data_IF_321486933819
#
_entry.id   IF_321486933819
#
_cell.length_a   1.000
_cell.length_b   1.000
_cell.length_c   1.000
_cell.angle_alpha   90.00
_cell.angle_beta   90.00
_cell.angle_gamma   90.00
#
_symmetry.space_group_name_H-M   'P 1'
#
loop_
_entity.id
_entity.type
_entity.pdbx_description
1 polymer ?
#
# COMPACT_ATOMS: atom_id res chain seq x y z
N UNK A 1 -99.34 18.16 -35.95
CA UNK A 1 -98.93 17.61 -36.91
C UNK A 1 -97.51 18.06 -37.13
N UNK A 2 -96.70 17.45 -37.12
CA UNK A 2 -95.92 16.50 -37.20
C UNK A 2 -95.05 15.77 -38.88
N UNK A 3 -93.79 16.49 -38.92
CA UNK A 3 -93.04 15.92 -39.64
C UNK A 3 -91.50 16.56 -39.31
N UNK A 4 -90.56 15.39 -38.74
CA UNK A 4 -89.21 15.71 -38.74
C UNK A 4 -88.86 15.44 -40.08
N UNK A 5 -88.14 15.76 -40.53
CA UNK A 5 -86.33 15.46 -40.88
C UNK A 5 -85.01 16.24 -41.08
N UNK A 6 -84.32 15.60 -40.00
CA UNK A 6 -83.06 16.24 -39.67
C UNK A 6 -82.09 16.10 -40.63
N UNK A 7 -81.37 17.29 -41.12
CA UNK A 7 -80.38 17.11 -42.21
C UNK A 7 -78.96 16.49 -41.34
N UNK A 8 -78.28 15.80 -41.96
CA UNK A 8 -76.37 15.61 -41.67
C UNK A 8 -76.35 16.30 -42.51
N UNK A 9 -75.16 16.99 -42.19
CA UNK A 9 -74.32 18.27 -42.65
C UNK A 9 -72.54 17.22 -42.32
N UNK A 10 -72.16 16.24 -43.25
CA UNK A 10 -71.24 15.55 -42.98
C UNK A 10 -70.12 16.84 -42.86
N UNK A 11 -69.28 17.04 -41.72
CA UNK A 11 -67.70 18.08 -41.49
C UNK A 11 -66.70 17.23 -40.99
N UNK A 12 -65.69 17.10 -42.27
CA UNK A 12 -64.60 16.50 -41.33
C UNK A 12 -63.66 16.82 -40.45
N UNK A 13 -63.41 16.46 -39.16
CA UNK A 13 -62.39 16.86 -37.99
C UNK A 13 -61.50 15.92 -37.64
N UNK A 14 -60.36 16.77 -38.67
CA UNK A 14 -59.13 15.64 -37.56
C UNK A 14 -58.73 16.00 -36.28
N UNK A 15 -59.07 14.79 -35.59
CA UNK A 15 -58.61 14.25 -34.43
C UNK A 15 -57.67 14.84 -33.83
N UNK A 16 -57.40 15.62 -33.05
CA UNK A 16 -55.82 15.51 -31.88
C UNK A 16 -56.12 14.80 -31.33
N UNK A 17 -55.18 13.80 -31.26
CA UNK A 17 -55.46 12.45 -30.00
C UNK A 17 -54.02 13.48 -29.15
N UNK A 18 -54.04 13.92 -28.03
CA UNK A 18 -53.23 14.38 -27.32
C UNK A 18 -52.60 13.24 -26.77
N UNK A 19 -51.24 12.63 -27.13
CA UNK A 19 -50.18 11.74 -26.99
C UNK A 19 -49.57 12.01 -25.70
N UNK A 20 -50.46 11.36 -24.46
CA UNK A 20 -49.08 11.21 -23.19
C UNK A 20 -47.48 11.00 -23.61
N UNK A 21 -46.44 12.04 -24.07
CA UNK A 21 -45.23 11.58 -23.83
C UNK A 21 -45.17 11.03 -22.76
N UNK A 22 -44.88 9.76 -22.38
CA UNK A 22 -44.23 9.11 -21.23
C UNK A 22 -42.82 9.43 -21.68
N UNK A 23 -42.17 10.62 -20.95
CA UNK A 23 -40.55 10.49 -20.48
C UNK A 23 -40.07 9.53 -19.95
N UNK A 24 -39.55 8.24 -20.88
CA UNK A 24 -38.93 7.12 -20.28
C UNK A 24 -37.40 7.47 -20.30
N UNK A 25 -37.34 8.41 -18.62
CA UNK A 25 -36.21 8.31 -18.01
C UNK A 25 -34.87 8.33 -18.68
N UNK A 26 -33.98 8.13 -19.15
CA UNK A 26 -32.46 7.72 -19.15
C UNK A 26 -31.94 6.40 -18.13
N UNK A 27 -31.85 5.77 -18.87
CA UNK A 27 -31.28 4.52 -17.75
C UNK A 27 -30.51 5.28 -17.27
N UNK A 28 -30.50 5.12 -16.18
CA UNK A 28 -29.55 5.53 -14.84
C UNK A 28 -28.12 4.47 -15.36
N UNK A 29 -27.47 5.40 -15.65
CA UNK A 29 -25.88 4.50 -15.75
C UNK A 29 -25.61 4.01 -14.19
N UNK A 30 -25.46 2.29 -14.62
CA UNK A 30 -25.11 1.59 -13.71
C UNK A 30 -23.93 1.98 -12.92
N UNK A 31 -23.84 2.68 -11.67
CA UNK A 31 -22.88 3.17 -10.79
C UNK A 31 -21.51 2.36 -11.18
N UNK A 32 -20.65 2.98 -12.19
CA UNK A 32 -19.13 2.84 -12.63
C UNK A 32 -18.73 2.33 -11.46
N UNK A 33 -18.45 0.62 -11.96
CA UNK A 33 -17.74 0.10 -10.81
C UNK A 33 -16.14 0.50 -11.03
N UNK A 34 -15.68 0.76 -10.15
CA UNK A 34 -14.40 1.00 -10.26
C UNK A 34 -13.15 -0.69 -10.54
N UNK A 35 -12.18 -0.12 -11.64
CA UNK A 35 -11.64 -1.64 -11.88
C UNK A 35 -9.98 -1.26 -11.52
N UNK A 36 -9.40 -0.48 -11.00
CA UNK A 36 -7.88 0.09 -10.73
C UNK A 36 -8.36 -0.25 -8.79
N UNK A 37 -6.80 -0.64 -8.72
CA UNK A 37 -6.57 -0.86 -7.57
C UNK A 37 -5.38 0.33 -7.67
N UNK A 38 -4.62 0.20 -6.18
CA UNK A 38 -3.91 1.05 -5.85
C UNK A 38 -2.35 0.25 -5.02
N UNK A 39 -0.78 0.68 -4.68
CA UNK A 39 -0.49 0.04 -3.79
C UNK A 39 -0.10 1.25 -3.00
N UNK A 40 -0.73 1.37 -1.79
CA UNK A 40 -0.38 2.46 -0.85
C UNK A 40 0.99 2.34 -0.56
N UNK A 41 1.40 3.85 -0.22
CA UNK A 41 2.65 4.34 -0.19
C UNK A 41 3.18 3.69 1.79
N UNK A 42 4.28 3.16 1.81
CA UNK A 42 4.41 2.21 3.00
C UNK A 42 4.70 3.39 3.91
N UNK A 43 4.69 2.86 5.08
CA UNK A 43 4.76 4.00 6.08
C UNK A 43 6.29 4.41 6.74
N UNK A 44 6.25 5.93 6.54
CA UNK A 44 7.78 6.82 6.54
C UNK A 44 7.24 7.77 7.22
N UNK A 45 8.24 8.83 7.79
CA UNK A 45 7.96 10.10 8.53
C UNK A 45 8.10 10.90 7.48
N UNK A 46 8.71 10.62 6.23
CA UNK A 46 8.34 11.33 4.95
C UNK A 46 6.93 10.85 4.06
N UNK A 47 5.99 9.90 4.09
CA UNK A 47 4.86 9.89 3.59
C UNK A 47 4.23 10.99 3.37
N UNK A 48 3.98 11.30 1.84
CA UNK A 48 3.41 12.38 1.17
C UNK A 48 1.82 12.08 1.36
N UNK A 49 1.22 10.59 1.72
CA UNK A 49 -0.32 10.46 1.56
C UNK A 49 -0.73 10.96 3.01
N UNK A 50 -0.01 10.95 3.74
CA UNK A 50 -0.57 11.36 5.66
C UNK A 50 -1.58 10.76 5.90
N UNK A 51 -1.75 9.23 5.78
CA UNK A 51 -2.73 8.67 5.60
C UNK A 51 -3.83 8.53 7.29
N UNK A 52 -2.93 9.28 8.82
CA UNK A 52 -3.53 9.07 9.70
C UNK A 52 -3.47 10.67 10.19
N UNK A 53 -4.76 10.41 11.30
CA UNK A 53 -4.02 11.71 12.32
C UNK A 53 -3.43 11.78 13.32
N UNK A 54 -3.11 10.30 14.02
CA UNK A 54 -2.17 10.45 14.59
C UNK A 54 -0.76 10.53 13.67
N UNK A 55 0.13 11.44 13.79
CA UNK A 55 1.07 11.49 12.91
C UNK A 55 2.37 11.22 13.62
N UNK A 56 2.35 11.20 14.75
CA UNK A 56 3.18 9.84 15.60
C UNK A 56 3.44 8.40 15.14
N UNK A 57 2.37 7.62 14.80
CA UNK A 57 2.52 6.09 14.43
C UNK A 57 3.07 6.41 12.73
N UNK A 58 3.73 7.51 12.60
CA UNK A 58 4.70 7.03 11.00
C UNK A 58 5.63 7.69 11.31
N UNK A 59 5.99 8.02 12.74
CA UNK A 59 7.13 8.09 13.16
C UNK A 59 8.64 7.68 12.84
N UNK A 60 9.59 7.54 12.92
CA UNK A 60 10.95 6.92 12.57
C UNK A 60 10.97 6.29 13.81
N UNK A 61 11.57 4.98 14.15
CA UNK A 61 12.10 4.32 14.78
C UNK A 61 13.29 5.09 15.87
N UNK A 62 12.99 4.79 17.37
CA UNK A 62 13.60 5.74 18.43
C UNK A 62 15.24 5.72 17.77
N UNK A 63 15.67 6.64 17.83
CA UNK A 63 16.85 7.09 17.27
C UNK A 63 17.81 7.50 19.14
N UNK A 64 19.02 6.83 19.16
CA UNK A 64 19.49 6.84 20.28
C UNK A 64 20.66 7.69 20.27
N UNK A 65 20.64 9.00 21.52
CA UNK A 65 21.62 10.16 21.48
C UNK A 65 22.13 10.32 23.12
N UNK A 66 23.59 10.99 22.83
CA UNK A 66 24.45 11.17 23.92
C UNK A 66 24.81 12.13 23.91
N UNK A 67 25.18 12.71 25.05
CA UNK A 67 25.86 14.03 25.20
C UNK A 67 27.55 13.96 24.39
N UNK A 68 27.76 14.85 23.52
CA UNK A 68 29.01 15.18 23.02
C UNK A 68 29.13 13.94 22.05
N UNK A 69 28.08 13.08 21.97
CA UNK A 69 28.48 12.32 20.34
C UNK A 69 27.99 12.56 19.56
N UNK A 70 28.05 12.35 18.39
CA UNK A 70 27.04 12.66 17.36
C UNK A 70 25.77 11.90 16.87
N UNK A 71 24.72 12.46 16.34
CA UNK A 71 23.26 12.32 16.10
C UNK A 71 23.87 10.45 15.59
N UNK A 72 22.38 10.24 16.77
CA UNK A 72 22.31 8.66 16.32
C UNK A 72 23.60 7.44 17.00
N UNK A 73 24.00 8.29 17.44
CA UNK A 73 25.53 7.37 17.95
C UNK A 73 25.21 6.97 19.46
N UNK A 74 24.24 7.19 20.29
CA UNK A 74 23.74 6.99 21.89
C UNK A 74 23.91 5.65 22.02
N UNK A 75 23.72 4.68 23.35
CA UNK A 75 23.98 3.51 23.66
C UNK A 75 22.54 3.03 23.09
N UNK A 76 22.65 1.06 23.25
CA UNK A 76 21.34 0.51 22.80
C UNK A 76 20.31 1.22 23.32
N UNK A 77 19.10 1.22 23.14
CA UNK A 77 17.85 1.37 23.78
C UNK A 77 17.36 0.64 24.91
N UNK A 78 16.45 0.72 25.86
CA UNK A 78 15.97 -0.31 26.70
C UNK A 78 14.41 -0.15 25.80
N UNK A 79 13.64 -1.06 25.57
CA UNK A 79 12.51 -0.66 24.72
C UNK A 79 11.79 -2.16 25.23
N UNK A 80 10.58 -1.39 25.08
CA UNK A 80 8.95 -2.31 25.79
C UNK A 80 9.08 -3.51 24.25
N UNK A 81 8.57 -4.10 24.06
CA UNK A 81 7.61 -5.26 23.04
C UNK A 81 7.04 -4.28 21.88
N UNK A 82 6.53 -3.12 22.64
CA UNK A 82 5.87 -2.09 21.70
C UNK A 82 6.49 -0.96 21.24
N UNK A 83 7.94 -1.40 21.76
CA UNK A 83 8.98 -0.11 21.01
C UNK A 83 9.16 1.12 22.32
N UNK A 84 8.19 1.42 23.04
CA UNK A 84 8.41 2.45 23.41
C UNK A 84 9.54 2.43 25.00
N UNK A 85 10.73 3.28 25.50
CA UNK A 85 11.72 3.70 25.86
C UNK A 85 11.41 3.63 27.76
N UNK A 86 11.96 2.23 27.69
CA UNK A 86 12.01 1.95 29.28
C UNK A 86 12.56 2.60 30.06
N UNK A 87 13.73 2.84 29.98
CA UNK A 87 15.08 3.38 30.69
C UNK A 87 15.90 4.40 29.36
N UNK A 88 16.47 4.94 30.23
CA UNK A 88 17.45 6.24 29.42
C UNK A 88 18.93 6.22 30.63
N UNK A 89 20.06 5.97 30.27
CA UNK A 89 21.26 5.99 30.64
C UNK A 89 21.73 7.16 30.91
N UNK A 90 22.31 8.07 31.98
CA UNK A 90 22.84 9.24 32.08
C UNK A 90 23.55 10.02 31.00
N UNK A 91 23.03 11.08 30.90
CA UNK A 91 23.41 12.13 29.75
C UNK A 91 23.18 11.20 28.69
N UNK A 92 21.74 10.88 28.12
CA UNK A 92 21.05 10.62 27.06
C UNK A 92 19.83 10.25 26.94
N UNK A 93 19.19 10.91 25.49
CA UNK A 93 17.98 10.91 25.34
C UNK A 93 17.22 9.49 24.23
N UNK A 94 16.39 9.26 24.16
CA UNK A 94 16.04 9.25 23.29
C UNK A 94 15.21 10.16 21.87
N UNK A 95 15.54 10.13 20.74
CA UNK A 95 14.77 11.30 19.75
C UNK A 95 13.73 10.64 18.47
N UNK A 96 12.79 11.10 17.94
CA UNK A 96 12.13 10.28 16.68
C UNK A 96 12.19 11.58 15.89
N UNK A 97 11.85 11.54 14.72
CA UNK A 97 10.97 12.29 13.68
C UNK A 97 9.40 11.73 13.28
N UNK A 98 9.18 12.87 12.84
CA UNK A 98 7.65 12.57 12.07
C UNK A 98 7.24 13.98 11.11
N UNK A 99 6.31 13.38 9.70
CA UNK A 99 6.35 14.41 9.00
C UNK A 99 7.33 15.44 8.30
N UNK A 100 8.66 14.90 8.02
CA UNK A 100 10.13 15.34 7.36
C UNK A 100 9.40 15.45 6.03
N UNK A 101 8.40 15.61 5.37
CA UNK A 101 8.13 16.41 4.21
C UNK A 101 8.43 17.65 4.25
N UNK A 102 9.29 18.35 3.51
CA UNK A 102 9.64 19.17 2.76
C UNK A 102 8.47 20.17 2.33
N UNK A 103 8.39 21.74 2.42
CA UNK A 103 7.53 22.82 1.32
C UNK A 103 6.57 23.02 2.29
N UNK A 104 6.22 22.50 3.25
CA UNK A 104 4.63 22.90 4.10
C UNK A 104 3.71 22.07 3.89
N UNK A 105 3.87 20.42 3.39
CA UNK A 105 2.60 19.76 2.59
C UNK A 105 2.22 18.99 4.09
N UNK A 106 2.45 19.18 5.43
CA UNK A 106 1.65 19.04 6.53
C UNK A 106 0.92 19.87 7.05
N UNK A 107 -0.46 20.02 8.18
CA UNK A 107 -0.70 20.89 8.24
C UNK A 107 0.13 21.45 9.64
N UNK A 108 -0.38 22.99 9.22
CA UNK A 108 -0.10 23.89 10.73
C UNK A 108 -0.65 23.98 11.28
N UNK A 109 -0.32 24.71 12.78
CA UNK A 109 -1.03 25.40 13.74
C UNK A 109 -1.20 23.86 15.18
N UNK A 110 -1.90 24.13 16.40
CA UNK A 110 -2.12 23.48 17.19
C UNK A 110 -2.21 21.72 17.22
N UNK A 111 -1.00 20.95 17.44
CA UNK A 111 -1.49 19.72 17.80
C UNK A 111 -1.41 19.59 19.08
N UNK A 112 -1.87 18.48 19.59
CA UNK A 112 -2.00 17.51 21.30
C UNK A 112 -1.93 16.44 20.94
N UNK A 113 -0.75 16.54 22.06
CA UNK A 113 -0.11 15.42 22.42
C UNK A 113 -0.54 14.79 23.72
N UNK A 114 -0.76 13.25 23.15
CA UNK A 114 -1.51 12.28 24.57
C UNK A 114 -0.09 11.33 25.04
N UNK A 115 0.04 11.35 26.26
CA UNK A 115 1.37 10.39 26.71
C UNK A 115 0.47 9.76 28.10
N UNK A 116 1.25 8.45 28.21
CA UNK A 116 1.19 7.91 29.91
C UNK A 116 2.41 7.43 29.77
N UNK A 117 2.47 7.68 31.32
CA UNK A 117 3.74 7.72 32.17
C UNK A 117 3.97 8.89 32.47
N UNK A 118 5.58 8.91 33.36
CA UNK A 118 6.07 9.90 33.90
C UNK A 118 7.60 10.08 33.98
N UNK A 119 8.01 11.63 32.88
CA UNK A 119 9.20 12.17 32.03
C UNK A 119 9.15 13.04 32.09
N UNK A 120 10.19 13.68 30.77
CA UNK A 120 9.83 14.68 30.27
C UNK A 120 9.74 14.78 28.67
N UNK A 121 9.05 14.89 28.09
CA UNK A 121 9.25 15.22 26.58
C UNK A 121 9.19 16.63 26.09
N UNK A 122 10.02 17.36 24.84
CA UNK A 122 10.76 17.90 24.54
C UNK A 122 10.21 17.90 22.95
N UNK A 123 10.12 18.92 22.22
CA UNK A 123 9.87 18.95 21.02
C UNK A 123 10.99 20.15 20.58
N UNK A 124 10.71 19.85 19.13
CA UNK A 124 11.85 21.05 18.42
C UNK A 124 11.80 20.89 16.68
N UNK A 125 12.77 21.80 15.74
CA UNK A 125 12.37 21.97 14.86
C UNK A 125 11.36 22.57 14.60
N UNK A 126 10.29 22.31 13.64
CA UNK A 126 8.82 22.73 13.41
C UNK A 126 7.72 22.88 14.44
N UNK A 127 8.05 22.25 15.90
CA UNK A 127 7.08 22.21 16.87
C UNK A 127 7.66 23.47 17.93
N UNK A 128 7.00 23.49 19.00
CA UNK A 128 7.21 24.10 19.71
C UNK A 128 6.03 24.08 20.88
N UNK A 129 6.29 23.49 22.38
CA UNK A 129 5.92 23.36 23.37
C UNK A 129 5.09 24.51 23.90
N UNK A 130 3.44 24.76 23.61
CA UNK A 130 3.07 26.49 24.17
C UNK A 130 2.02 25.71 25.27
N UNK A 131 0.88 24.63 25.79
CA UNK A 131 0.89 24.12 27.20
C UNK A 131 1.56 23.08 27.50
N UNK A 132 1.35 22.69 28.63
CA UNK A 132 2.22 21.00 29.54
C UNK A 132 1.10 21.02 30.35
N UNK A 133 1.08 19.95 30.50
CA UNK A 133 0.21 19.23 31.27
C UNK A 133 0.49 17.83 31.95
N UNK A 134 0.75 17.14 32.72
CA UNK A 134 0.72 15.75 32.74
C UNK A 134 -0.06 14.67 31.76
N UNK A 135 0.76 13.85 31.15
CA UNK A 135 0.21 13.13 29.52
C UNK A 135 -0.59 13.93 29.31
N UNK A 136 -0.25 14.94 28.84
CA UNK A 136 -1.08 16.42 27.57
C UNK A 136 -0.38 17.41 27.63
N UNK A 137 0.48 17.47 26.27
CA UNK A 137 1.09 18.83 25.96
C UNK A 137 -0.18 19.14 24.63
N UNK A 138 0.23 20.95 24.67
CA UNK A 138 -0.01 21.32 23.05
C UNK A 138 1.32 21.46 22.73
N UNK A 139 0.95 21.69 21.35
CA UNK A 139 2.81 22.15 20.54
C UNK A 139 1.91 22.53 18.98
N UNK A 140 2.63 23.76 18.97
CA UNK A 140 2.39 24.84 17.57
C UNK A 140 3.54 24.21 16.30
N UNK A 141 2.83 24.34 15.77
CA UNK A 141 3.36 23.45 14.62
C UNK A 141 3.78 24.62 13.37
N UNK A 142 4.90 24.42 12.78
CA UNK A 142 4.80 25.40 11.80
C UNK A 142 5.85 24.35 10.49
N UNK A 143 4.69 23.99 9.54
CA UNK A 143 4.90 22.94 8.79
C UNK A 143 6.46 23.36 8.01
N UNK A 144 6.13 24.76 7.44
CA UNK A 144 7.53 25.48 6.81
C UNK A 144 9.01 25.16 7.27
N UNK A 145 9.11 24.65 8.17
CA UNK A 145 10.72 24.40 9.25
C UNK A 145 10.77 22.75 8.76
N UNK A 146 9.93 22.35 8.15
CA UNK A 146 10.52 20.82 7.79
C UNK A 146 9.74 20.08 8.71
N UNK A 147 10.51 19.03 9.63
CA UNK A 147 10.30 17.89 10.53
C UNK A 147 9.93 18.39 12.00
N UNK A 148 9.01 17.58 12.17
CA UNK A 148 8.74 17.61 13.76
C UNK A 148 9.23 16.92 14.12
N UNK A 149 10.82 16.98 15.72
CA UNK A 149 11.32 16.11 16.46
C UNK A 149 10.36 16.29 17.63
N UNK A 150 10.46 14.90 18.33
CA UNK A 150 10.08 14.56 19.45
C UNK A 150 10.98 13.93 20.06
N UNK A 151 11.18 14.41 21.60
CA UNK A 151 12.32 13.97 22.85
C UNK A 151 11.71 13.42 23.89
N UNK A 152 12.16 12.41 24.17
CA UNK A 152 12.27 11.70 25.27
C UNK A 152 13.49 11.99 26.24
N UNK A 153 13.73 13.11 27.27
CA UNK A 153 15.01 13.26 27.86
C UNK A 153 15.02 12.40 29.40
N UNK A 154 13.97 12.11 29.56
CA UNK A 154 13.70 11.74 31.39
C UNK A 154 12.13 10.83 31.11
N UNK A 155 12.23 9.89 31.71
CA UNK A 155 11.64 8.43 31.64
C UNK A 155 12.07 8.07 33.05
N UNK A 156 10.40 7.47 34.06
CA UNK A 156 10.73 6.57 34.83
C UNK A 156 10.30 5.21 35.05
N UNK A 157 11.22 4.51 34.78
CA UNK A 157 11.22 3.05 34.51
C UNK A 157 9.74 2.50 34.93
N UNK A 158 9.51 2.64 36.28
CA UNK A 158 8.21 1.98 36.97
C UNK A 158 6.96 2.43 36.66
N UNK A 159 7.14 3.47 36.00
CA UNK A 159 6.17 4.37 34.74
C UNK A 159 6.66 5.47 33.34
N UNK A 160 6.55 4.45 32.96
CA UNK A 160 7.95 4.81 31.84
C UNK A 160 6.61 6.12 30.61
N UNK A 161 7.45 6.61 30.32
CA UNK A 161 6.37 7.39 28.82
C UNK A 161 6.20 6.35 27.71
N UNK A 162 4.94 6.48 27.61
CA UNK A 162 4.43 5.45 26.48
C UNK A 162 2.90 5.79 26.15
N UNK A 163 2.53 5.37 24.72
CA UNK A 163 1.11 5.65 24.26
C UNK A 163 1.40 7.00 23.83
N UNK A 164 2.58 7.37 22.95
CA UNK A 164 2.20 8.72 22.50
C UNK A 164 1.80 8.93 21.01
N UNK A 165 0.62 9.77 20.98
CA UNK A 165 0.11 9.96 20.26
C UNK A 165 -0.06 11.40 19.95
N UNK A 166 0.32 11.64 18.77
CA UNK A 166 0.55 13.62 18.35
C UNK A 166 -0.51 13.68 17.04
N UNK A 167 -1.33 13.96 17.56
CA UNK A 167 -2.83 14.62 16.90
C UNK A 167 -2.82 16.00 16.43
N UNK A 168 -3.14 15.78 14.67
CA UNK A 168 -3.40 16.54 14.38
C UNK A 168 -4.51 17.73 14.34
N UNK A 169 -4.72 18.99 13.98
CA UNK A 169 -5.48 20.14 14.89
C UNK A 169 -6.85 19.65 14.29
N UNK A 170 -7.73 20.13 14.72
CA UNK A 170 -9.20 19.66 14.77
C UNK A 170 -9.69 17.95 14.97
N UNK A 171 -8.45 17.44 15.58
CA UNK A 171 -8.88 15.71 15.10
C UNK A 171 -8.89 15.01 17.12
N UNK A 172 -8.83 16.01 17.70
CA UNK A 172 -8.37 15.32 19.54
C UNK A 172 -9.83 14.44 20.23
N UNK A 173 -10.87 14.92 19.54
CA UNK A 173 -12.07 14.59 20.09
C UNK A 173 -12.93 12.81 19.55
N UNK A 174 -11.39 12.81 17.90
CA UNK A 174 -12.62 11.73 16.86
C UNK A 174 -11.28 10.87 16.56
N UNK A 175 -9.75 11.28 16.77
CA UNK A 175 -8.73 10.39 16.48
C UNK A 175 -9.02 8.77 16.85
N UNK A 176 -9.59 7.88 18.03
CA UNK A 176 -9.48 7.23 18.34
C UNK A 176 -10.27 6.02 17.29
N UNK A 177 -11.53 6.93 16.98
CA UNK A 177 -12.90 6.47 16.39
C UNK A 177 -12.48 6.60 14.66
N UNK A 178 -12.00 7.60 14.23
CA UNK A 178 -11.89 8.01 12.67
C UNK A 178 -10.16 8.52 13.08
N UNK A 179 -9.42 7.27 12.75
CA UNK A 179 -7.73 7.06 12.69
C UNK A 179 -7.21 7.82 11.39
N UNK A 180 -7.96 7.78 10.27
CA UNK A 180 -8.01 7.95 9.01
C UNK A 180 -7.97 9.81 8.99
N UNK A 181 -6.93 10.33 8.26
CA UNK A 181 -6.80 11.40 7.37
C UNK A 181 -7.95 11.63 6.43
N UNK A 182 -9.19 12.69 6.35
CA UNK A 182 -10.22 12.40 5.41
C UNK A 182 -9.79 12.61 4.38
N UNK A 183 -8.36 13.76 4.21
CA UNK A 183 -8.50 14.02 2.37
C UNK A 183 -7.85 12.46 1.54
N UNK A 184 -6.71 11.47 2.74
CA UNK A 184 -6.72 10.63 2.60
C UNK A 184 -7.35 9.80 2.16
N UNK A 185 -8.74 9.86 2.57
CA UNK A 185 -9.57 8.88 2.22
C UNK A 185 -10.31 9.28 1.08
N UNK A 186 -10.77 10.53 1.00
CA UNK A 186 -11.02 11.38 -0.32
C UNK A 186 -10.56 10.95 -1.40
N UNK A 187 -8.70 11.36 -1.13
CA UNK A 187 -7.74 10.74 -2.29
C UNK A 187 -8.29 9.57 -2.88
N UNK A 188 -8.38 8.37 -2.12
CA UNK A 188 -8.72 7.16 -2.74
C UNK A 188 -9.89 6.98 -2.91
N UNK A 189 -11.13 7.99 -2.59
CA UNK A 189 -12.45 7.19 -3.11
C UNK A 189 -12.81 6.33 -4.44
N UNK A 190 -13.28 5.34 -4.49
CA UNK A 190 -13.70 4.74 -5.61
C UNK A 190 -12.91 3.91 -6.08
N UNK A 191 -11.63 3.72 -5.46
CA UNK A 191 -10.51 2.62 -6.10
C UNK A 191 -10.89 1.27 -5.49
N UNK A 192 -10.58 0.18 -6.11
CA UNK A 192 -11.67 -1.74 -6.23
C UNK A 192 -10.95 -1.92 -5.04
N UNK A 193 -9.40 -1.79 -5.25
CA UNK A 193 -8.96 -2.51 -3.53
C UNK A 193 -7.42 -2.15 -4.16
N UNK A 194 -7.30 -1.61 -1.96
CA UNK A 194 -6.13 -1.83 -1.91
C UNK A 194 -5.19 -2.89 -1.99
N UNK A 195 -3.91 -2.60 -2.33
CA UNK A 195 -2.85 -3.54 -2.30
C UNK A 195 -2.11 -2.60 -1.22
N UNK A 196 -1.72 -4.11 -0.39
CA UNK A 196 -1.20 -3.57 0.83
C UNK A 196 0.73 -3.98 1.44
N UNK A 197 1.04 -3.80 0.21
CA UNK A 197 2.68 -4.36 -0.23
C UNK A 197 3.47 -3.77 0.89
N UNK A 198 3.80 -2.46 0.46
CA UNK A 198 4.16 -1.68 1.57
C UNK A 198 3.74 -0.97 3.04
N UNK A 199 2.37 -1.19 3.24
CA UNK A 199 2.01 -1.12 4.47
C UNK A 199 1.56 -2.28 4.67
N UNK A 200 2.52 -3.49 4.82
CA UNK A 200 2.71 -4.65 5.20
C UNK A 200 4.38 -4.59 5.38
N UNK A 201 5.08 -4.02 4.37
CA UNK A 201 6.67 -4.11 4.81
C UNK A 201 7.16 -5.78 3.97
N UNK A 202 6.56 -6.14 2.75
CA UNK A 202 6.66 -7.24 2.15
C UNK A 202 7.74 -7.93 2.22
N UNK A 203 8.46 -6.79 1.19
CA UNK A 203 9.65 -7.03 0.99
C UNK A 203 10.99 -7.34 2.03
N UNK A 204 11.75 -8.17 1.92
CA UNK A 204 12.63 -8.67 3.01
C UNK A 204 12.11 -8.78 4.66
N UNK A 205 10.62 -9.16 4.11
CA UNK A 205 9.78 -9.00 5.90
C UNK A 205 10.55 -10.31 6.72
N UNK A 206 10.31 -9.77 8.23
CA UNK A 206 11.05 -10.85 8.94
C UNK A 206 10.07 -11.44 10.02
N UNK A 207 8.99 -11.02 9.33
CA UNK A 207 7.68 -11.38 10.47
C UNK A 207 7.63 -13.10 10.15
N UNK A 208 7.76 -14.23 10.86
CA UNK A 208 7.13 -15.13 10.89
C UNK A 208 6.43 -16.13 11.48
N UNK A 209 5.78 -15.38 12.56
CA UNK A 209 5.03 -16.20 13.36
C UNK A 209 4.00 -15.05 13.92
N UNK A 210 2.56 -15.32 14.26
CA UNK A 210 1.54 -14.41 14.69
C UNK A 210 1.85 -13.38 15.81
N UNK A 211 2.83 -13.57 16.68
CA UNK A 211 3.30 -12.60 17.45
C UNK A 211 4.18 -11.74 17.02
N UNK A 212 4.92 -11.95 15.96
CA UNK A 212 5.80 -10.91 15.30
C UNK A 212 5.08 -9.64 14.37
N UNK A 213 4.02 -10.14 14.28
CA UNK A 213 3.02 -8.87 13.54
C UNK A 213 2.82 -7.49 14.38
N UNK A 214 2.79 -6.64 13.44
CA UNK A 214 2.21 -4.91 14.02
C UNK A 214 1.10 -4.97 14.58
N UNK A 215 1.34 -4.37 15.94
CA UNK A 215 0.39 -3.84 16.62
C UNK A 215 -0.42 -2.36 16.93
N UNK A 216 -1.40 -2.13 17.09
CA UNK A 216 -1.70 -1.24 17.27
C UNK A 216 -1.24 -0.14 18.06
N UNK A 217 -0.90 -0.74 19.60
CA UNK A 217 -0.04 -0.16 20.71
C UNK A 217 1.28 -0.14 20.55
N UNK A 218 1.94 -0.61 19.25
CA UNK A 218 3.33 -0.61 18.65
C UNK A 218 3.59 0.92 18.72
N UNK A 219 4.97 1.86 19.04
CA UNK A 219 5.53 2.65 19.29
C UNK A 219 5.13 4.09 18.01
N UNK A 220 5.80 3.10 16.83
CA UNK A 220 5.96 3.31 14.81
C UNK A 220 4.98 2.15 14.24
N UNK A 221 4.46 2.43 13.30
CA UNK A 221 4.15 1.50 12.16
C UNK A 221 5.89 1.17 11.38
N UNK A 222 6.68 2.15 11.45
CA UNK A 222 7.94 2.29 10.12
C UNK A 222 8.81 1.30 10.69
N UNK A 223 8.70 0.56 11.82
CA UNK A 223 9.42 -0.29 12.42
C UNK A 223 9.25 -2.05 11.83
N UNK A 224 8.07 -2.24 11.17
CA UNK A 224 7.30 -3.53 11.08
C UNK A 224 6.22 -3.67 10.05
N UNK A 225 5.34 -2.16 9.54
CA UNK A 225 4.28 -2.40 8.75
C UNK A 225 3.25 -1.63 9.64
N UNK A 226 2.06 -1.33 9.17
CA UNK A 226 0.94 -0.97 9.77
C UNK A 226 0.17 -2.25 9.88
N UNK A 227 -0.45 -2.58 11.25
CA UNK A 227 -1.68 -3.04 11.28
C UNK A 227 -2.87 -3.47 10.86
N UNK A 228 -2.80 -5.15 10.84
CA UNK A 228 -4.20 -5.25 10.36
C UNK A 228 -5.21 -5.32 10.46
N UNK A 229 -5.51 -4.24 11.49
CA UNK A 229 -6.97 -4.11 12.17
C UNK A 229 -7.23 -2.35 11.25
N UNK A 230 -5.96 -1.98 10.86
CA UNK A 230 -6.03 -0.78 10.06
C UNK A 230 -6.12 -0.96 8.98
N UNK A 231 -5.60 -1.89 8.03
CA UNK A 231 -6.09 -2.04 6.50
C UNK A 231 -7.19 -2.55 6.64
N UNK A 232 -7.41 -3.55 7.27
CA UNK A 232 -9.08 -4.08 7.16
C UNK A 232 -10.28 -2.51 7.58
N UNK A 233 -9.58 -1.52 7.96
CA UNK A 233 -10.59 -0.62 8.42
C UNK A 233 -10.73 0.15 7.38
N UNK A 234 -9.84 0.54 6.81
CA UNK A 234 -9.70 1.41 5.30
C UNK A 234 -10.31 0.83 4.56
N UNK A 235 -10.60 -0.67 4.25
CA UNK A 235 -11.09 -1.54 3.20
C UNK A 235 -12.97 -1.18 3.24
N UNK A 236 -13.09 -1.51 4.70
CA UNK A 236 -14.55 -1.29 5.36
C UNK A 236 -15.02 0.21 4.92
N UNK A 237 -14.35 1.56 5.22
CA UNK A 237 -14.61 2.39 5.34
C UNK A 237 -14.64 3.56 3.62
N UNK A 238 -13.87 2.56 2.89
CA UNK A 238 -13.86 2.86 1.13
C UNK A 238 -14.50 1.87 0.25
N UNK A 239 -14.95 0.93 1.21
CA UNK A 239 -16.14 0.06 0.55
C UNK A 239 -15.05 -1.02 -0.87
N UNK A 240 -13.70 -1.01 -0.73
CA UNK A 240 -12.91 -1.22 -1.79
C UNK A 240 -11.89 -2.87 -1.26
N UNK A 241 -11.56 -3.82 -1.89
CA UNK A 241 -11.35 -5.17 -1.78
C UNK A 241 -10.27 -5.17 -0.90
N UNK A 242 -9.60 -5.66 -1.00
CA UNK A 242 -7.89 -6.02 0.29
C UNK A 242 -7.23 -6.90 -0.62
N UNK A 243 -6.09 -6.97 -0.81
CA UNK A 243 -5.15 -7.29 -1.44
C UNK A 243 -3.95 -7.72 -0.20
N UNK A 244 -3.36 -8.84 0.37
CA UNK A 244 -2.58 -8.75 1.26
C UNK A 244 -1.96 -9.54 0.43
N UNK A 245 -0.49 -9.18 1.10
CA UNK A 245 1.14 -10.31 0.42
C UNK A 245 1.38 -10.38 1.81
N UNK A 246 1.54 -11.94 1.82
CA UNK A 246 1.48 -12.58 3.07
C UNK A 246 3.36 -12.71 3.51
N UNK A 247 3.91 -12.49 4.03
CA UNK A 247 5.00 -12.58 4.18
C UNK A 247 5.76 -13.63 3.77
N UNK A 248 6.92 -13.78 3.30
CA UNK A 248 7.80 -15.44 2.76
C UNK A 248 8.49 -16.05 3.54
N UNK A 249 8.66 -15.45 5.01
CA UNK A 249 8.46 -16.35 5.70
C UNK A 249 7.91 -16.58 6.87
N UNK A 250 6.14 -16.04 6.83
CA UNK A 250 5.11 -16.56 7.64
C UNK A 250 4.70 -18.48 7.68
N UNK A 251 4.85 -19.26 8.72
CA UNK A 251 4.08 -20.34 9.30
C UNK A 251 2.51 -20.40 8.77
N UNK A 252 2.53 -20.99 8.55
CA UNK A 252 0.91 -21.81 8.84
C UNK A 252 0.17 -21.39 9.64
N UNK A 253 0.27 -21.07 11.27
CA UNK A 253 -0.28 -20.82 12.06
C UNK A 253 -0.37 -18.80 12.33
N UNK A 254 0.43 -18.08 11.37
CA UNK A 254 0.07 -17.16 11.11
C UNK A 254 -0.82 -16.66 10.31
N UNK A 255 -0.76 -17.58 9.01
CA UNK A 255 -1.74 -17.66 7.42
C UNK A 255 -3.28 -17.65 8.44
N UNK A 256 -3.59 -18.45 8.99
CA UNK A 256 -4.35 -19.04 9.63
C UNK A 256 -4.99 -17.71 10.43
N UNK A 257 -4.39 -17.39 10.97
CA UNK A 257 -4.52 -16.00 12.18
C UNK A 257 -5.18 -15.09 11.77
N UNK A 258 -4.11 -14.38 10.58
CA UNK A 258 -4.09 -13.47 9.59
C UNK A 258 -5.86 -13.86 8.92
N UNK A 259 -5.98 -14.66 8.16
CA UNK A 259 -6.98 -15.07 7.58
C UNK A 259 -8.55 -15.08 8.36
N UNK A 260 -8.29 -15.35 9.85
CA UNK A 260 -9.48 -15.83 10.94
C UNK A 260 -9.94 -13.70 11.11
N UNK A 261 -8.77 -13.30 11.38
CA UNK A 261 -8.79 -11.80 11.93
C UNK A 261 -9.60 -10.67 10.64
N UNK A 262 -9.35 -11.31 9.27
CA UNK A 262 -9.89 -10.82 8.31
C UNK A 262 -11.37 -11.08 8.09
N UNK A 263 -11.69 -12.57 7.97
CA UNK A 263 -13.11 -13.10 8.13
C UNK A 263 -13.74 -12.55 8.82
N UNK A 264 -13.50 -12.47 10.62
CA UNK A 264 -14.05 -11.40 11.48
C UNK A 264 -14.73 -10.28 11.15
N UNK A 265 -13.50 -9.41 10.34
CA UNK A 265 -13.77 -8.23 10.52
C UNK A 265 -13.68 -7.26 8.93
N UNK A 266 -13.35 -8.46 8.55
CA UNK A 266 -13.49 -7.03 6.99
C UNK A 266 -15.43 -7.52 6.25
N UNK A 267 -15.82 -6.68 5.68
CA UNK A 267 -17.33 -6.70 5.54
C UNK A 267 -17.10 -7.60 4.42
N UNK A 268 -18.01 -8.38 4.53
CA UNK A 268 -18.73 -9.98 3.86
C UNK A 268 -18.48 -9.84 2.10
N UNK A 269 -19.30 -8.25 2.45
CA UNK A 269 -19.23 -8.07 0.43
C UNK A 269 -18.07 -7.90 -0.24
N UNK A 270 -16.68 -7.82 0.71
CA UNK A 270 -15.59 -7.49 0.34
C UNK A 270 -14.69 -8.50 -0.13
N UNK A 271 -13.77 -8.83 -1.45
CA UNK A 271 -13.37 -9.71 -1.50
C UNK A 271 -11.75 -9.95 -0.98
N UNK A 272 -10.96 -11.04 -1.05
CA UNK A 272 -10.02 -10.97 -0.82
C UNK A 272 -8.69 -11.38 -1.77
N UNK A 273 -7.62 -10.76 -2.12
CA UNK A 273 -6.89 -11.20 -2.86
C UNK A 273 -5.34 -12.09 -2.11
N UNK A 274 -5.36 -12.93 -2.65
CA UNK A 274 -4.15 -13.84 -1.59
C UNK A 274 -2.67 -13.56 -2.34
N UNK A 275 -1.85 -13.14 -1.88
CA UNK A 275 -0.66 -13.48 -2.84
C UNK A 275 0.30 -13.98 -2.18
N UNK A 276 1.44 -14.59 -2.42
CA UNK A 276 2.85 -15.45 -1.40
C UNK A 276 3.56 -14.20 -1.97
N UNK A 277 4.13 -13.08 -0.81
CA UNK A 277 4.93 -12.19 -0.64
C UNK A 277 5.23 -11.35 -1.83
N UNK A 278 6.27 -10.89 -2.49
CA UNK A 278 6.17 -9.92 -3.48
C UNK A 278 7.49 -10.11 -4.12
N UNK A 279 7.09 -9.80 -5.94
CA UNK A 279 7.97 -10.43 -6.37
C UNK A 279 8.93 -11.07 -6.59
N UNK A 280 8.96 -12.69 -6.08
CA UNK A 280 10.05 -13.82 -5.31
C UNK A 280 11.04 -14.15 -6.40
N UNK A 281 10.06 -13.65 -8.16
CA UNK A 281 11.05 -13.85 -9.20
C UNK A 281 12.21 -12.86 -9.14
N UNK A 282 12.02 -12.17 -8.64
CA UNK A 282 13.84 -10.67 -8.90
C UNK A 282 14.09 -11.05 -7.61
N UNK A 283 15.23 -11.44 -8.14
CA UNK A 283 17.06 -11.87 -7.75
C UNK A 283 17.37 -10.07 -6.82
N UNK A 284 16.98 -9.11 -6.76
CA UNK A 284 16.72 -7.87 -6.37
C UNK A 284 16.41 -8.14 -4.41
N UNK A 285 15.11 -8.46 -4.47
CA UNK A 285 14.87 -8.94 -3.21
C UNK A 285 14.90 -10.16 -2.27
N UNK A 286 15.39 -10.23 -0.89
CA UNK A 286 15.94 -11.38 -0.31
C UNK A 286 14.67 -12.23 -0.39
N UNK A 287 13.70 -12.21 -0.12
CA UNK A 287 12.94 -13.26 -0.37
C UNK A 287 13.03 -14.05 -1.64
N UNK A 288 13.43 -13.68 -2.83
CA UNK A 288 13.62 -14.91 -4.01
C UNK A 288 15.00 -15.64 -3.88
N UNK A 289 16.34 -15.45 -3.44
CA UNK A 289 17.39 -16.52 -2.87
C UNK A 289 16.85 -17.28 -1.99
N UNK A 290 16.31 -16.94 -0.81
CA UNK A 290 15.28 -17.54 -0.12
C UNK A 290 14.33 -18.57 -0.66
N UNK A 291 13.73 -18.38 -0.96
CA UNK A 291 12.80 -19.21 -1.89
C UNK A 291 13.69 -20.55 -2.63
N UNK A 292 14.20 -19.73 -3.06
CA UNK A 292 15.36 -20.46 -4.19
C UNK A 292 15.92 -21.46 -3.27
N UNK A 293 16.56 -21.58 -2.29
CA UNK A 293 17.19 -22.27 -1.17
C UNK A 293 16.15 -23.24 -0.54
N UNK A 294 14.63 -22.88 -0.66
CA UNK A 294 14.08 -23.91 -0.19
C UNK A 294 13.57 -24.65 -1.06
N UNK A 295 13.11 -24.21 -2.20
CA UNK A 295 12.82 -25.17 -3.26
C UNK A 295 14.13 -26.02 -3.88
N UNK A 296 15.08 -25.74 -3.55
CA UNK A 296 16.60 -26.42 -3.78
C UNK A 296 16.35 -27.67 -2.83
N UNK A 297 16.32 -27.61 -1.26
CA UNK A 297 15.79 -28.26 -0.21
C UNK A 297 14.72 -29.23 -0.41
N UNK A 298 13.98 -28.54 -1.25
CA UNK A 298 12.51 -29.30 -1.35
C UNK A 298 12.81 -30.29 -2.80
N UNK A 299 14.07 -30.53 -3.58
CA UNK A 299 13.82 -30.98 -4.62
C UNK A 299 13.12 -30.65 -6.02
N UNK A 300 12.41 -28.97 -5.84
CA UNK A 300 12.02 -28.68 -6.69
C UNK A 300 12.65 -28.16 -8.35
N UNK A 301 13.99 -28.10 -7.76
CA UNK A 301 14.71 -27.55 -8.88
C UNK A 301 16.06 -27.79 -8.83
N UNK A 302 17.45 -27.45 -9.34
CA UNK A 302 19.15 -27.60 -9.51
C UNK A 302 19.67 -25.93 -9.12
N UNK A 303 18.46 -25.50 -9.89
CA UNK A 303 18.75 -23.70 -10.08
C UNK A 303 17.94 -22.73 -9.10
N UNK A 304 18.60 -21.86 -8.68
CA UNK A 304 18.17 -21.16 -7.52
C UNK A 304 16.49 -20.84 -7.75
N UNK A 305 17.22 -20.32 -9.27
CA UNK A 305 15.44 -18.82 -9.60
C UNK A 305 14.68 -20.02 -9.95
N UNK A 306 14.49 -21.13 -10.72
CA UNK A 306 13.87 -21.52 -10.81
C UNK A 306 12.73 -22.39 -9.60
N UNK A 307 13.95 -22.68 -8.98
CA UNK A 307 13.52 -23.41 -7.38
C UNK A 307 12.68 -22.64 -7.24
N UNK A 308 13.11 -20.89 -6.79
CA UNK A 308 12.18 -19.85 -6.21
C UNK A 308 10.69 -19.98 -7.18
N UNK A 309 10.61 -20.29 -8.28
CA UNK A 309 9.43 -19.81 -9.35
C UNK A 309 8.43 -21.35 -8.59
N UNK A 310 9.20 -22.19 -8.42
CA UNK A 310 8.33 -23.61 -8.16
C UNK A 310 7.93 -23.52 -6.82
N UNK A 311 8.82 -22.99 -5.28
CA UNK A 311 8.12 -22.80 -4.53
C UNK A 311 7.45 -21.52 -4.19
N UNK A 312 7.18 -20.85 -5.22
CA UNK A 312 6.38 -19.80 -5.11
C UNK A 312 4.74 -19.84 -5.58
N UNK A 313 4.88 -21.38 -6.48
CA UNK A 313 3.12 -22.04 -6.94
C UNK A 313 3.89 -22.54 -5.28
N UNK A 314 4.39 -24.03 -4.96
CA UNK A 314 3.92 -24.43 -3.83
C UNK A 314 3.20 -23.91 -2.82
N UNK A 315 3.77 -22.79 -2.25
CA UNK A 315 3.61 -22.10 -1.04
C UNK A 315 2.29 -21.14 -1.08
N UNK A 316 1.78 -20.72 -2.18
CA UNK A 316 1.15 -20.05 -2.89
C UNK A 316 -0.27 -20.58 -2.37
N UNK A 317 -0.36 -22.00 -3.06
CA UNK A 317 -1.49 -23.22 -3.03
C UNK A 317 -1.56 -23.37 -1.90
N UNK A 318 -0.88 -23.74 -0.24
CA UNK A 318 -0.82 -24.00 0.85
C UNK A 318 -1.57 -22.66 1.61
N UNK A 319 -1.41 -21.67 1.25
CA UNK A 319 -1.57 -20.35 1.84
C UNK A 319 -2.91 -20.39 1.05
N UNK A 320 -3.72 -20.36 -0.01
CA UNK A 320 -4.73 -20.50 -0.87
C UNK A 320 -5.85 -21.91 0.28
N UNK A 321 -5.48 -23.13 0.00
CA UNK A 321 -5.91 -24.19 1.27
C UNK A 321 -6.36 -23.73 2.77
N UNK A 322 -5.28 -22.82 3.54
CA UNK A 322 -5.61 -22.31 4.64
C UNK A 322 -7.19 -21.02 4.98
N UNK A 323 -6.72 -20.14 3.97
CA UNK A 323 -7.64 -19.48 3.61
C UNK A 323 -9.11 -19.60 3.15
N UNK A 324 -9.10 -20.66 2.21
CA UNK A 324 -10.68 -21.52 1.82
C UNK A 324 -10.92 -22.71 3.29
N UNK A 325 -10.04 -23.00 4.30
CA UNK A 325 -10.91 -23.90 5.32
C UNK A 325 -11.00 -22.79 6.39
N UNK A 326 -10.96 -21.52 6.50
CA UNK A 326 -10.79 -20.51 7.61
C UNK A 326 -11.88 -19.92 6.85
N UNK A 327 -12.47 -19.27 5.75
CA UNK A 327 -13.38 -18.74 4.71
C UNK A 327 -14.67 -19.59 4.56
N UNK A 328 -14.56 -21.29 4.86
CA UNK A 328 -15.44 -22.31 4.60
C UNK A 328 -15.75 -22.42 3.27
N UNK A 329 -14.94 -21.54 2.02
CA UNK A 329 -14.96 -21.50 0.96
C UNK A 329 -14.56 -20.92 0.18
N UNK A 330 -14.71 -20.64 -1.34
CA UNK A 330 -13.73 -19.63 -2.47
C UNK A 330 -14.39 -17.86 -2.91
N UNK A 331 -15.39 -18.14 -2.14
CA UNK A 331 -17.05 -17.25 -2.50
C UNK A 331 -15.60 -15.59 -2.79
N UNK A 332 -15.38 -14.71 -1.27
CA UNK A 332 -14.81 -14.14 -1.00
C UNK A 332 -13.47 -14.19 -1.47
N UNK A 333 -12.49 -15.30 -1.73
CA UNK A 333 -11.11 -14.87 -2.45
C UNK A 333 -10.88 -15.19 -3.52
N UNK A 334 -9.65 -14.19 -3.85
CA UNK A 334 -9.13 -14.36 -5.49
C UNK A 334 -7.68 -14.65 -5.22
N UNK A 335 -7.54 -15.91 -5.68
CA UNK A 335 -5.94 -16.66 -5.55
C UNK A 335 -5.04 -16.33 -6.40
N UNK A 336 -4.03 -15.02 -5.84
CA UNK A 336 -3.23 -14.84 -7.29
C UNK A 336 -1.99 -15.63 -7.25
N UNK A 337 -1.49 -16.04 -8.74
CA UNK A 337 -0.24 -16.22 -9.24
C UNK A 337 0.70 -14.96 -9.08
N UNK A 338 1.63 -14.47 -8.83
CA UNK A 338 2.63 -13.41 -8.86
C UNK A 338 3.68 -14.18 -10.10
N UNK A 339 3.79 -12.82 -10.94
CA UNK A 339 4.80 -13.00 -11.86
C UNK A 339 5.23 -12.02 -12.18
N UNK A 340 6.49 -12.40 -13.02
CA UNK A 340 7.43 -11.13 -13.76
C UNK A 340 6.47 -10.64 -15.23
N UNK A 341 6.42 -9.65 -15.82
CA UNK A 341 5.43 -8.85 -16.95
C UNK A 341 6.55 -9.37 -18.41
N UNK A 342 7.84 -9.11 -18.11
CA UNK A 342 8.60 -9.16 -19.49
C UNK A 342 9.39 -10.64 -20.18
N UNK A 343 9.09 -12.12 -18.95
CA UNK A 343 9.01 -13.17 -19.26
C UNK A 343 8.26 -14.27 -18.95
N UNK A 344 7.57 -14.26 -19.75
CA UNK A 344 6.34 -15.53 -20.30
C UNK A 344 6.78 -16.61 -19.29
N UNK A 345 7.98 -17.32 -19.86
CA UNK A 345 8.50 -18.36 -19.15
C UNK A 345 8.31 -18.40 -17.78
N UNK A 346 8.55 -17.84 -16.75
CA UNK A 346 8.08 -17.39 -15.54
C UNK A 346 7.18 -17.96 -15.22
N UNK A 347 5.92 -17.20 -15.61
CA UNK A 347 4.65 -17.38 -15.48
C UNK A 347 4.44 -18.85 -15.67
N UNK A 348 4.95 -19.40 -17.00
CA UNK A 348 4.58 -20.83 -17.27
C UNK A 348 5.23 -22.16 -16.29
N UNK A 349 6.33 -21.64 -15.98
CA UNK A 349 6.69 -22.25 -14.51
C UNK A 349 6.10 -22.36 -13.19
N UNK A 350 5.40 -21.20 -13.40
CA UNK A 350 4.66 -21.06 -11.87
C UNK A 350 3.10 -21.29 -11.96
N UNK A 351 2.68 -21.20 -12.93
CA UNK A 351 1.25 -21.87 -13.12
C UNK A 351 1.62 -23.57 -13.76
N UNK A 352 2.14 -23.93 -14.49
CA UNK A 352 2.10 -25.79 -14.47
C UNK A 352 2.95 -26.05 -13.44
N UNK A 353 3.79 -25.71 -12.29
CA UNK A 353 4.45 -26.40 -11.68
C UNK A 353 3.15 -27.15 -10.21
N UNK A 354 3.25 -27.92 -10.15
CA UNK A 354 2.11 -29.41 -9.73
C UNK A 354 0.72 -28.19 -10.03
N UNK A 355 0.32 -28.26 -11.19
CA UNK A 355 -0.90 -28.01 -11.22
C UNK A 355 -1.34 -26.66 -10.89
N UNK A 356 -0.70 -25.82 -9.93
CA UNK A 356 -0.89 -24.70 -9.48
C UNK A 356 -1.82 -23.68 -9.88
N UNK A 357 -1.97 -23.93 -11.08
CA UNK A 357 -3.26 -23.33 -11.93
C UNK A 357 -4.62 -23.53 -11.54
N UNK A 358 -4.79 -24.98 -11.11
CA UNK A 358 -6.29 -25.34 -10.87
C UNK A 358 -6.45 -24.79 -9.39
N UNK A 359 -5.70 -24.05 -8.44
CA UNK A 359 -6.24 -23.84 -7.17
C UNK A 359 -5.81 -21.96 -7.43
N UNK A 360 -5.31 -21.99 -8.59
CA UNK A 360 -5.51 -20.37 -8.51
C UNK A 360 -6.66 -19.47 -9.44
N UNK A 361 -6.98 -18.07 -9.45
CA UNK A 361 -7.81 -17.68 -9.84
C UNK A 361 -7.53 -16.34 -11.03
N UNK A 362 -6.28 -16.05 -11.07
CA UNK A 362 -5.46 -15.21 -11.81
C UNK A 362 -3.94 -15.01 -11.94
N UNK A 363 -3.43 -14.93 -12.87
CA UNK A 363 -1.87 -14.38 -12.93
C UNK A 363 -1.74 -13.36 -12.94
N UNK A 364 -1.01 -12.74 -12.02
CA UNK A 364 -0.82 -11.26 -11.72
C UNK A 364 0.67 -10.74 -12.02
N UNK A 365 1.00 -9.51 -12.88
CA UNK A 365 2.53 -9.43 -13.60
C UNK A 365 1.99 -8.14 -13.10
N UNK A 366 3.59 -7.20 -13.15
CA UNK A 366 3.63 -5.92 -12.92
C UNK A 366 4.14 -5.48 -14.04
N UNK A 367 3.16 -4.88 -15.08
CA UNK A 367 3.54 -4.13 -17.16
C UNK A 367 3.69 -2.99 -16.65
N UNK A 368 4.93 -2.48 -16.01
CA UNK A 368 5.30 -1.07 -15.99
C UNK A 368 5.87 -0.51 -17.57
N UNK A 369 5.15 0.87 -17.64
CA UNK A 369 6.01 1.54 -18.56
C UNK A 369 7.54 1.49 -18.82
N UNK A 370 8.20 1.23 -18.78
CA UNK A 370 9.26 1.12 -18.40
C UNK A 370 10.44 1.68 -19.58
N UNK A 371 11.41 2.86 -18.92
CA UNK A 371 12.32 3.00 -19.53
C UNK A 371 13.49 3.29 -18.56
N UNK A 372 14.76 2.69 -18.55
CA UNK A 372 15.79 2.20 -17.85
C UNK A 372 16.97 2.54 -18.17
N UNK A 373 17.25 3.75 -17.71
CA UNK A 373 18.75 4.41 -18.56
C UNK A 373 19.69 3.86 -17.71
N UNK A 374 20.62 3.27 -18.52
CA UNK A 374 22.18 3.03 -17.91
C UNK A 374 23.17 3.47 -18.20
N UNK A 375 24.09 3.90 -17.69
CA UNK A 375 25.36 4.40 -17.87
C UNK A 375 25.76 3.86 -19.38
N UNK A 376 25.82 2.95 -19.64
CA UNK A 376 26.16 2.23 -20.73
C UNK A 376 25.30 1.18 -21.31
N UNK A 377 25.47 0.90 -22.71
CA UNK A 377 24.76 -0.55 -22.51
C UNK A 377 23.87 -0.27 -24.27
N UNK A 378 22.68 -1.26 -24.62
CA UNK A 378 22.23 -1.51 -25.74
C UNK A 378 20.58 -0.30 -25.13
N UNK A 379 21.17 1.06 -26.01
CA UNK A 379 19.85 1.62 -25.73
C UNK A 379 20.50 2.86 -25.66
N UNK A 380 19.46 4.48 -25.63
CA UNK A 380 19.85 5.44 -25.30
C UNK A 380 20.87 5.79 -24.12
N UNK A 381 21.62 6.32 -23.86
CA UNK A 381 22.53 6.39 -22.55
C UNK A 381 22.05 7.71 -21.89
N UNK A 382 22.82 7.40 -20.74
CA UNK A 382 22.45 8.42 -19.97
C UNK A 382 22.73 9.61 -19.96
N UNK A 383 23.92 10.02 -20.99
CA UNK A 383 24.50 11.16 -21.70
C UNK A 383 23.32 11.71 -22.83
N UNK A 384 23.34 10.70 -23.46
CA UNK A 384 22.01 11.12 -24.79
C UNK A 384 20.73 11.93 -23.81
N UNK A 385 20.26 11.03 -23.24
CA UNK A 385 18.72 11.04 -22.50
C UNK A 385 18.86 12.39 -21.69
N UNK A 386 19.81 12.94 -21.13
CA UNK A 386 20.03 13.99 -20.04
C UNK A 386 20.09 15.00 -21.36
N UNK A 387 20.37 15.25 -22.57
CA UNK A 387 19.87 15.99 -23.57
C UNK A 387 18.67 16.04 -24.45
N UNK A 388 17.71 15.28 -24.28
CA UNK A 388 16.63 15.47 -24.05
C UNK A 388 15.92 16.26 -23.59
N UNK A 389 14.31 16.77 -24.56
CA UNK A 389 13.47 17.88 -24.11
C UNK A 389 12.76 16.89 -23.56
N UNK A 390 11.71 17.09 -23.14
CA UNK A 390 10.38 16.31 -22.38
C UNK A 390 9.41 15.69 -23.80
N UNK A 391 9.36 16.81 -24.28
CA UNK A 391 8.76 16.05 -25.86
C UNK A 391 9.48 14.73 -25.99
N UNK A 392 10.93 14.51 -26.25
CA UNK A 392 11.27 14.01 -27.30
C UNK A 392 11.31 12.71 -26.04
N UNK A 393 11.68 12.74 -24.79
CA UNK A 393 11.03 12.04 -24.02
C UNK A 393 9.79 11.14 -23.91
N UNK A 394 8.76 11.90 -24.04
CA UNK A 394 7.44 11.18 -24.12
C UNK A 394 7.18 10.99 -25.33
N UNK A 395 7.49 11.46 -26.33
CA UNK A 395 7.38 10.53 -27.75
C UNK A 395 8.32 9.12 -27.76
N UNK A 396 9.23 9.11 -27.26
CA UNK A 396 10.08 7.44 -26.71
C UNK A 396 9.07 7.25 -26.16
N UNK A 397 8.66 7.47 -24.77
CA UNK A 397 7.17 6.69 -23.98
C UNK A 397 6.15 6.44 -24.81
N UNK A 398 6.13 7.11 -25.55
CA UNK A 398 4.78 6.98 -26.56
C UNK A 398 4.94 5.35 -27.73
N UNK A 399 5.77 5.64 -28.26
CA UNK A 399 6.49 4.94 -29.45
C UNK A 399 7.58 3.78 -29.21
N UNK A 400 7.95 3.37 -27.63
CA UNK A 400 8.54 2.42 -27.33
C UNK A 400 8.42 1.79 -26.53
N UNK A 401 8.72 2.33 -25.21
CA UNK A 401 8.02 2.05 -24.15
C UNK A 401 6.69 1.15 -24.02
N UNK A 402 5.57 2.25 -24.17
CA UNK A 402 4.41 1.92 -24.10
C UNK A 402 3.91 0.57 -24.99
N UNK A 403 4.69 0.69 -26.37
CA UNK A 403 4.20 -0.49 -27.06
C UNK A 403 4.51 -1.68 -26.51
N UNK A 404 6.17 -1.62 -26.00
CA UNK A 404 6.70 -2.77 -25.40
C UNK A 404 5.66 -3.44 -24.02
N UNK A 405 5.23 -2.48 -23.61
CA UNK A 405 4.67 -2.92 -21.95
C UNK A 405 3.14 -3.47 -22.77
N UNK A 406 2.66 -3.28 -23.34
CA UNK A 406 1.41 -3.85 -24.20
C UNK A 406 1.67 -5.03 -24.73
N UNK A 407 2.47 -5.66 -25.66
CA UNK A 407 3.25 -6.54 -25.98
C UNK A 407 3.49 -7.88 -25.03
N UNK A 408 4.38 -7.74 -23.81
CA UNK A 408 3.98 -8.28 -22.59
C UNK A 408 2.69 -8.36 -22.15
N UNK A 409 1.91 -7.54 -21.92
CA UNK A 409 0.77 -7.65 -21.51
C UNK A 409 -0.01 -8.50 -22.57
N UNK A 410 0.20 -8.94 -23.81
CA UNK A 410 -0.67 -9.49 -24.95
C UNK A 410 -0.03 -10.77 -24.38
N UNK A 411 1.27 -11.40 -24.42
CA UNK A 411 2.19 -12.56 -24.35
C UNK A 411 1.42 -13.06 -22.88
N UNK A 412 1.83 -12.75 -21.86
CA UNK A 412 0.98 -13.16 -20.75
C UNK A 412 -0.53 -13.21 -20.73
N UNK A 413 -1.45 -12.69 -21.15
CA UNK A 413 -2.63 -13.05 -21.70
C UNK A 413 -2.70 -14.64 -22.32
N UNK A 414 -2.01 -14.41 -23.03
CA UNK A 414 -2.12 -15.99 -24.02
C UNK A 414 -1.46 -16.71 -23.00
N UNK A 415 -0.88 -16.91 -21.87
CA UNK A 415 -0.11 -17.48 -21.49
C UNK A 415 -1.63 -17.83 -20.09
N UNK A 416 -1.64 -16.54 -19.55
CA UNK A 416 -2.97 -16.95 -18.70
C UNK A 416 -4.22 -17.63 -19.35
N UNK A 417 -4.63 -17.36 -20.92
CA UNK A 417 -5.51 -18.13 -21.38
C UNK A 417 -5.60 -19.63 -21.49
N UNK A 418 -4.22 -19.90 -21.79
CA UNK A 418 -4.23 -21.47 -22.25
C UNK A 418 -4.30 -22.22 -20.53
N UNK A 419 -3.89 -21.94 -19.46
CA UNK A 419 -3.97 -22.19 -17.64
C UNK A 419 -5.71 -21.73 -17.76
N UNK A 420 -6.62 -20.77 -18.48
CA UNK A 420 -7.77 -20.58 -17.61
C UNK A 420 -7.64 -19.91 -16.41
N UNK A 421 -6.28 -19.04 -16.54
CA UNK A 421 -6.97 -18.18 -15.21
C UNK A 421 -7.02 -16.78 -16.03
N UNK A 422 -7.62 -16.03 -14.68
CA UNK A 422 -7.62 -14.44 -15.40
C UNK A 422 -6.21 -13.63 -15.13
N UNK A 423 -6.08 -12.43 -15.87
CA UNK A 423 -4.99 -12.06 -15.91
C UNK A 423 -5.11 -10.54 -15.13
N UNK A 424 -4.40 -9.94 -14.71
CA UNK A 424 -4.65 -9.06 -13.32
C UNK A 424 -2.84 -8.22 -13.53
N UNK A 425 -2.91 -6.77 -12.73
CA UNK A 425 -1.42 -6.39 -12.56
C UNK A 425 -1.50 -5.90 -11.13
N UNK A 426 -0.81 -6.34 -10.89
CA UNK A 426 -0.34 -6.40 -8.85
C UNK A 426 0.27 -4.79 -8.76
N UNK A 427 1.15 -4.41 -9.74
CA UNK A 427 1.76 -3.19 -10.14
C UNK A 427 1.65 -2.33 -11.19
N UNK A 428 1.50 -1.34 -11.57
CA UNK A 428 1.80 -0.47 -12.66
C UNK A 428 2.00 1.09 -12.87
N UNK A 429 2.19 1.47 -14.18
CA UNK A 429 2.26 3.09 -14.19
C UNK A 429 3.77 2.84 -14.80
N UNK A 430 4.33 4.48 -14.75
CA UNK A 430 5.81 4.84 -15.26
C UNK A 430 6.77 4.29 -14.57
N UNK A 431 7.47 3.59 -15.17
CA UNK A 431 8.61 3.47 -14.79
C UNK A 431 10.05 3.50 -15.24
N UNK A 432 10.05 4.88 -15.20
CA UNK A 432 11.08 6.13 -15.97
C UNK A 432 12.46 6.69 -15.00
N UNK A 433 13.32 5.73 -15.38
CA UNK A 433 14.82 5.64 -14.09
C UNK A 433 15.79 5.25 -14.62
N UNK A 434 16.41 6.23 -13.63
CA UNK A 434 18.22 5.98 -14.02
C UNK A 434 18.99 5.07 -13.11
N UNK A 435 19.66 3.97 -13.59
CA UNK A 435 19.96 2.65 -12.76
C UNK A 435 21.58 2.69 -12.89
N UNK A 436 21.85 2.28 -11.61
CA UNK A 436 23.41 2.57 -11.44
C UNK A 436 24.06 3.71 -11.59
N UNK A 437 25.16 4.17 -11.93
CA UNK A 437 26.07 5.04 -11.68
C UNK A 437 25.23 6.40 -12.85
N UNK A 438 24.14 5.75 -13.64
CA UNK A 438 23.78 6.86 -14.18
C UNK A 438 22.44 7.82 -13.28
N UNK A 439 22.13 7.17 -12.38
CA UNK A 439 21.77 8.47 -11.24
C UNK A 439 22.19 9.15 -10.41
N UNK A 440 23.65 9.65 -10.86
CA UNK A 440 24.25 10.45 -10.22
C UNK A 440 24.31 11.51 -11.03
N UNK A 441 23.47 11.41 -12.38
CA UNK A 441 23.37 12.78 -13.56
C UNK A 441 22.06 13.52 -13.11
N UNK A 442 21.94 14.48 -12.24
CA UNK A 442 20.80 15.07 -11.77
C UNK A 442 19.89 15.68 -13.12
N UNK A 443 20.68 16.09 -14.00
CA UNK A 443 19.50 16.32 -15.26
C UNK A 443 18.75 15.40 -15.97
N UNK A 444 19.78 13.92 -15.96
CA UNK A 444 18.72 12.95 -16.21
C UNK A 444 17.55 12.67 -15.17
N UNK A 445 17.96 12.56 -13.40
CA UNK A 445 17.06 12.49 -13.06
C UNK A 445 16.32 13.42 -12.71
N UNK A 446 15.96 14.69 -12.90
CA UNK A 446 15.13 15.59 -13.13
C UNK A 446 14.38 15.39 -14.27
N UNK A 447 14.64 15.26 -15.65
CA UNK A 447 13.83 14.93 -16.26
C UNK A 447 12.92 13.88 -17.02
N UNK A 448 13.15 12.45 -15.79
CA UNK A 448 12.55 11.11 -15.58
C UNK A 448 11.73 11.34 -14.34
N UNK A 449 11.61 12.90 -13.47
CA UNK A 449 10.82 12.28 -12.45
C UNK A 449 9.82 13.51 -13.19
#
# INVERSE_FOLDING_TARGET
MAKRWSVVCVALAVVFSSGAIVCQGEPQAEPAQPKMGINLAGPADWNTELPFVDVFKLSRPWISQQKGKPWGQGPRLDLDEHGWVRSLQPDCWAETLMCTIDGGHYPSGKYTVFYDGKGKIEVGNAARIVEEHPGRLVIEVDSTKGAIFLRITQTDPADYVRNIRVIMPGFEEVYEKEPFHPDFLKRWAGVRCFRFMDWMETNGSRIARWEDRPLLEDATFCAKGIPLELMIDLCNRQKADAWFCMPHLADDEYIRKFAQLVKDRLNPELKVYLEYSNEVWNGMFEQSPWAGEQGIRLGFAEKPWEAAWRYTAWRSVQIFRIWEEVFGGRDRLVRVLPSQAANPYVSEQILSFQDAYRHADVLAIAPYISMNIHSSGNGPTAEEVAQWSLDKLLDHVENRSLPQAIEWMKRQKEVANRFGVGLVAYEAGQHLVAVGDANRNEKLVELLK
#
